data_IF_201567854045
#
_entry.id   IF_201567854045
#
_cell.length_a   1.000
_cell.length_b   1.000
_cell.length_c   1.000
_cell.angle_alpha   90.00
_cell.angle_beta   90.00
_cell.angle_gamma   90.00
#
_symmetry.space_group_name_H-M   'P 1'
#
loop_
_entity.id
_entity.type
_entity.pdbx_description
1 polymer ?
#
# COMPACT_ATOMS: atom_id res chain seq x y z
N UNK A 1 -9.67 -15.44 4.77
CA UNK A 1 -10.14 -15.25 3.48
C UNK A 1 -8.51 -14.70 2.88
N UNK A 2 -8.50 -13.53 3.31
CA UNK A 2 -7.42 -12.66 2.60
C UNK A 2 -5.87 -13.07 3.52
N UNK A 3 -5.77 -13.68 4.40
CA UNK A 3 -5.02 -14.37 4.87
C UNK A 3 -4.12 -15.53 4.12
N UNK A 4 -4.73 -16.20 3.21
CA UNK A 4 -4.93 -17.12 2.34
C UNK A 4 -4.26 -17.07 0.79
N UNK A 5 -4.77 -15.53 0.18
CA UNK A 5 -4.23 -15.12 -0.93
C UNK A 5 -3.37 -14.02 -1.11
N UNK A 6 -2.71 -13.87 -1.80
CA UNK A 6 -1.32 -13.14 -2.23
C UNK A 6 -1.63 -11.97 -3.43
N UNK A 7 -2.99 -11.66 -3.78
CA UNK A 7 -3.63 -10.54 -4.01
C UNK A 7 -3.45 -9.56 -3.76
N UNK A 8 -3.45 -8.54 -4.12
CA UNK A 8 -3.24 -6.69 -4.14
C UNK A 8 -4.92 -6.69 -3.42
N UNK A 9 -4.78 -5.96 -2.38
CA UNK A 9 -5.77 -5.84 -2.15
C UNK A 9 -6.59 -4.21 -2.44
N UNK A 10 -5.38 -3.39 -2.30
CA UNK A 10 -5.73 -1.80 -3.09
C UNK A 10 -6.47 -2.26 -4.63
N UNK A 11 -7.48 -1.65 -4.89
CA UNK A 11 -7.36 -1.09 -6.92
C UNK A 11 -6.39 -0.68 -7.72
N UNK A 12 -5.77 -1.45 -8.45
CA UNK A 12 -4.42 -0.66 -9.47
C UNK A 12 -5.10 0.62 -9.34
N UNK A 13 -6.05 1.07 -10.28
CA UNK A 13 -6.42 2.17 -11.03
C UNK A 13 -5.93 3.30 -9.52
N UNK A 14 -6.94 3.40 -9.16
CA UNK A 14 -7.07 4.44 -7.34
C UNK A 14 -5.48 4.36 -6.94
N UNK A 15 -4.83 3.64 -6.49
CA UNK A 15 -3.56 3.62 -6.29
C UNK A 15 -1.98 4.50 -7.15
N UNK A 16 -2.19 3.88 -8.47
CA UNK A 16 -1.37 4.44 -9.64
C UNK A 16 -1.81 6.07 -9.74
N UNK A 17 -3.29 6.23 -9.06
CA UNK A 17 -3.27 7.91 -9.40
C UNK A 17 -3.09 8.60 -8.40
N UNK A 18 -2.81 8.12 -7.24
CA UNK A 18 -2.30 8.14 -6.24
C UNK A 18 -0.69 8.17 -5.83
N UNK A 19 -0.14 7.42 -6.40
CA UNK A 19 1.61 7.86 -6.97
C UNK A 19 1.85 8.85 -7.83
N UNK A 20 1.04 9.21 -8.86
CA UNK A 20 1.47 10.34 -10.16
C UNK A 20 0.86 11.53 -9.10
N UNK A 21 -0.39 11.38 -8.54
CA UNK A 21 -0.64 12.65 -7.65
C UNK A 21 0.51 13.15 -6.69
N UNK A 22 0.95 12.17 -5.71
CA UNK A 22 2.22 12.62 -4.85
C UNK A 22 3.61 12.70 -5.68
N UNK A 23 3.67 12.22 -6.85
CA UNK A 23 5.05 12.37 -7.37
C UNK A 23 5.14 13.76 -8.05
N UNK A 24 3.91 14.10 -8.78
CA UNK A 24 3.64 15.82 -9.36
C UNK A 24 4.08 17.02 -8.05
N UNK A 25 4.00 16.70 -6.60
CA UNK A 25 4.41 17.67 -6.14
C UNK A 25 6.35 17.90 -5.76
N UNK A 26 6.93 16.56 -6.74
CA UNK A 26 8.14 16.69 -6.47
C UNK A 26 8.93 16.92 -7.65
N UNK A 27 7.97 16.68 -8.83
CA UNK A 27 8.61 16.95 -10.06
C UNK A 27 7.47 16.60 -11.35
N UNK A 28 7.08 17.33 -12.08
CA UNK A 28 5.72 17.31 -13.02
C UNK A 28 6.56 16.11 -14.10
N UNK A 29 5.73 16.03 -14.65
CA UNK A 29 5.75 15.08 -16.31
C UNK A 29 7.05 14.04 -15.77
N UNK A 30 6.90 13.21 -14.48
CA UNK A 30 7.55 12.08 -14.24
C UNK A 30 6.54 10.94 -15.08
N UNK A 31 7.45 9.81 -15.73
CA UNK A 31 7.16 8.95 -16.17
C UNK A 31 7.27 7.44 -15.32
N UNK A 32 6.30 6.72 -14.78
CA UNK A 32 6.90 5.58 -14.31
C UNK A 32 6.68 4.15 -15.32
N UNK A 33 7.47 3.47 -14.77
CA UNK A 33 7.39 2.24 -15.12
C UNK A 33 6.43 1.24 -14.70
N UNK A 34 5.65 0.48 -15.55
CA UNK A 34 4.52 -0.59 -14.63
C UNK A 34 5.37 -1.67 -13.89
N UNK A 35 6.76 -1.99 -13.49
CA UNK A 35 6.83 -2.42 -12.53
C UNK A 35 7.11 -1.60 -11.31
N UNK A 36 7.59 -0.56 -11.59
CA UNK A 36 7.70 0.44 -10.24
C UNK A 36 6.34 0.51 -9.95
N UNK A 37 5.27 0.87 -10.37
CA UNK A 37 4.07 1.41 -9.69
C UNK A 37 3.10 -0.20 -8.57
N UNK A 38 3.86 -1.21 -9.59
CA UNK A 38 3.45 -2.63 -8.88
C UNK A 38 4.27 -2.63 -7.63
N UNK A 39 5.58 -2.54 -7.51
CA UNK A 39 6.38 -2.74 -6.42
C UNK A 39 6.27 -1.53 -5.23
N UNK A 40 5.65 -0.28 -5.49
CA UNK A 40 5.30 0.46 -4.71
C UNK A 40 4.05 0.11 -3.76
N UNK A 41 3.28 -0.57 -4.77
CA UNK A 41 1.68 -1.31 -4.22
C UNK A 41 1.81 -2.14 -3.36
N UNK A 42 2.77 -3.74 -3.53
CA UNK A 42 3.26 -4.28 -2.66
C UNK A 42 4.36 -3.85 -1.54
N UNK A 43 4.87 -3.08 -1.96
CA UNK A 43 5.16 -2.64 -0.73
C UNK A 43 4.38 -1.68 0.84
N UNK A 44 3.76 -1.12 -0.12
CA UNK A 44 3.03 -0.34 0.73
C UNK A 44 1.56 -1.23 1.42
N UNK A 45 1.02 -2.11 0.89
CA UNK A 45 0.44 -3.27 1.27
C UNK A 45 0.77 -3.90 2.38
N UNK A 46 2.07 -4.52 1.95
CA UNK A 46 2.70 -5.16 3.25
C UNK A 46 3.23 -3.98 4.29
N UNK A 47 3.47 -3.32 4.40
CA UNK A 47 3.66 -2.27 5.39
C UNK A 47 2.19 -2.10 6.17
N UNK A 48 1.60 -1.93 5.48
CA UNK A 48 -0.04 -1.37 6.10
C UNK A 48 -0.49 -2.85 7.27
N UNK A 49 -0.22 -3.65 6.27
CA UNK A 49 -0.58 -5.09 6.67
C UNK A 49 0.03 -5.11 8.19
N UNK A 50 1.39 -5.00 8.07
CA UNK A 50 2.35 -5.34 9.22
C UNK A 50 1.55 -4.42 10.41
N UNK A 51 1.56 -3.21 10.05
CA UNK A 51 1.46 -1.96 10.95
C UNK A 51 -0.33 -2.24 11.38
N UNK A 52 -1.02 -2.77 10.82
CA UNK A 52 -2.43 -3.28 11.28
C UNK A 52 -1.84 -4.59 12.00
N UNK A 53 -1.37 -5.62 12.13
CA UNK A 53 -1.04 -6.53 13.21
C UNK A 53 -0.47 -5.93 14.33
N UNK A 54 0.34 -5.48 14.54
CA UNK A 54 0.91 -4.98 15.66
C UNK A 54 -0.12 -4.07 16.14
N UNK A 55 -0.69 -2.57 15.36
CA UNK A 55 -1.88 -2.40 16.52
C UNK A 55 -2.62 -2.75 16.83
N UNK A 56 -3.32 -3.92 16.02
CA UNK A 56 -4.17 -5.29 16.37
C UNK A 56 -3.09 -5.65 18.39
N UNK A 57 -2.32 -6.08 18.43
CA UNK A 57 -1.70 -6.55 19.36
C UNK A 57 -1.50 -5.63 20.78
N UNK A 58 -1.63 -4.46 20.40
CA UNK A 58 -1.55 -3.24 21.08
C UNK A 58 -2.90 -3.01 21.80
N UNK A 59 -4.32 -3.34 20.55
CA UNK A 59 -5.67 -3.68 21.19
C UNK A 59 -5.72 -4.23 21.87
N UNK A 60 -5.16 -5.93 21.70
CA UNK A 60 -5.77 -6.63 22.94
C UNK A 60 -5.24 -6.39 24.34
N UNK A 61 -3.36 -5.70 23.94
CA UNK A 61 -2.87 -5.65 25.12
C UNK A 61 -4.16 -4.71 25.57
N UNK A 62 -4.96 -3.59 25.09
CA UNK A 62 -5.62 -2.54 25.78
C UNK A 62 -6.78 -3.36 26.10
N UNK A 63 -6.79 -4.61 25.78
CA UNK A 63 -8.40 -5.47 25.92
C UNK A 63 -9.37 -5.06 26.00
N UNK A 64 -9.11 -3.91 24.28
CA UNK A 64 -10.15 -4.19 23.27
C UNK A 64 -10.31 -4.87 22.32
#
# INVERSE_FOLDING_TARGET
RYQKSTELLIRKLPFQRLVREIAQDFKTDLRFQSSAVMALQEASEAYLVGLFEDTNLCAIHAKR
#
